data_IF_397267187408
#
_entry.id   IF_397267187408
#
_cell.length_a   1.000
_cell.length_b   1.000
_cell.length_c   1.000
_cell.angle_alpha   90.00
_cell.angle_beta   90.00
_cell.angle_gamma   90.00
#
_symmetry.space_group_name_H-M   'P 1'
#
loop_
_entity.id
_entity.type
_entity.pdbx_description
1 polymer ?
#
# COMPACT_ATOMS: atom_id res chain seq x y z
N UNK A 1 0.45 7.65 34.50
CA UNK A 1 -0.95 7.30 32.93
C UNK A 1 -0.28 6.91 31.69
N UNK A 2 -0.22 5.69 31.61
CA UNK A 2 0.46 5.50 30.33
C UNK A 2 0.03 6.19 29.04
N UNK A 3 0.77 6.50 28.54
CA UNK A 3 0.30 7.46 27.46
C UNK A 3 -0.02 5.86 25.84
N UNK A 4 -1.63 5.72 25.59
CA UNK A 4 -1.37 4.87 24.95
C UNK A 4 -2.05 5.07 23.54
N UNK A 5 -0.99 4.47 22.75
CA UNK A 5 -1.26 4.78 21.35
C UNK A 5 -2.90 4.14 20.80
N UNK A 6 -3.99 4.85 20.64
CA UNK A 6 -5.86 4.56 20.70
C UNK A 6 -5.73 3.81 19.28
N UNK A 7 -6.14 2.62 19.00
CA UNK A 7 -6.73 2.05 17.62
C UNK A 7 -6.51 3.08 16.29
N UNK A 8 -7.25 3.96 16.77
CA UNK A 8 -7.05 5.05 15.48
C UNK A 8 -5.61 5.95 15.14
N UNK A 9 -4.85 5.97 16.10
CA UNK A 9 -3.63 6.43 16.75
C UNK A 9 -2.31 5.37 15.18
N UNK A 10 -2.72 4.56 15.28
CA UNK A 10 -1.94 3.61 14.91
C UNK A 10 -2.41 3.13 13.58
N UNK A 11 -3.90 3.06 12.86
CA UNK A 11 -3.91 2.99 11.65
C UNK A 11 -4.02 4.10 11.15
N UNK A 12 -3.82 5.31 11.42
CA UNK A 12 -3.84 6.32 10.90
C UNK A 12 -2.26 6.92 9.79
N UNK A 13 -1.30 6.43 10.26
CA UNK A 13 -0.26 6.16 9.91
C UNK A 13 0.08 5.50 8.34
N UNK A 14 -0.75 4.65 8.82
CA UNK A 14 -0.76 3.16 7.71
C UNK A 14 -1.68 3.94 6.47
N UNK A 15 -3.16 4.30 6.85
CA UNK A 15 -3.91 5.30 5.79
C UNK A 15 -3.05 6.13 5.22
N UNK A 16 -2.46 6.87 5.83
CA UNK A 16 -1.59 7.93 4.67
C UNK A 16 -0.46 7.26 4.26
N UNK A 17 -0.08 6.17 4.59
CA UNK A 17 1.14 5.25 3.84
C UNK A 17 -0.09 4.40 2.30
N UNK A 18 -0.58 4.07 2.56
CA UNK A 18 -1.59 3.47 1.66
C UNK A 18 -2.22 4.16 0.49
N UNK A 19 -2.69 5.72 1.06
CA UNK A 19 -3.12 6.80 0.23
C UNK A 19 -1.92 7.22 -0.76
N UNK A 20 -1.19 7.51 -0.06
CA UNK A 20 0.42 8.01 -0.75
C UNK A 20 0.89 6.64 -1.88
N UNK A 21 1.11 5.49 -1.38
CA UNK A 21 1.18 4.39 -2.49
C UNK A 21 -0.05 4.76 -3.33
N UNK A 22 -0.92 4.51 -3.02
CA UNK A 22 -2.27 4.44 -4.30
C UNK A 22 -1.66 5.46 -5.17
N UNK A 23 -1.63 6.73 -4.85
CA UNK A 23 -1.35 8.27 -5.50
C UNK A 23 -0.57 8.08 -6.00
N UNK A 24 0.65 7.42 -5.62
CA UNK A 24 1.46 7.19 -6.44
C UNK A 24 1.70 5.99 -7.68
N UNK A 25 1.28 5.48 -7.20
CA UNK A 25 0.94 4.24 -8.37
C UNK A 25 0.02 4.73 -9.24
N UNK A 26 -1.05 5.23 -9.23
CA UNK A 26 -1.70 6.32 -10.17
C UNK A 26 -0.92 7.23 -11.12
N UNK A 27 -0.47 7.71 -10.71
CA UNK A 27 0.38 8.61 -11.24
C UNK A 27 1.37 8.06 -12.40
N UNK A 28 1.72 7.05 -12.05
CA UNK A 28 2.92 5.89 -12.76
C UNK A 28 2.08 5.88 -14.06
N UNK A 29 1.13 5.10 -13.26
CA UNK A 29 0.12 4.58 -14.41
C UNK A 29 -0.35 5.44 -15.48
N UNK A 30 -0.80 6.55 -14.85
CA UNK A 30 -1.30 7.62 -15.92
C UNK A 30 -0.01 7.95 -16.70
N UNK A 31 1.16 8.30 -16.12
CA UNK A 31 2.41 8.97 -17.10
C UNK A 31 2.56 7.47 -18.03
N UNK A 32 2.56 6.70 -17.61
CA UNK A 32 3.01 5.48 -19.02
C UNK A 32 2.21 4.97 -19.89
N UNK A 33 1.01 5.37 -19.48
CA UNK A 33 -0.52 5.13 -20.18
C UNK A 33 -0.67 5.93 -21.60
N UNK A 34 0.29 7.43 -20.84
CA UNK A 34 0.20 8.51 -21.95
C UNK A 34 1.07 8.12 -23.24
N UNK A 35 2.29 7.38 -23.27
CA UNK A 35 3.44 6.94 -24.37
C UNK A 35 2.39 6.68 -25.47
N UNK A 36 2.72 7.23 -26.36
CA UNK A 36 2.13 6.85 -27.39
C UNK A 36 3.27 6.76 -28.80
N UNK A 37 2.90 5.73 -29.55
CA UNK A 37 4.46 5.52 -30.72
C UNK A 37 3.60 6.27 -32.09
N UNK A 38 4.13 7.08 -32.57
CA UNK A 38 3.48 7.66 -34.38
C UNK A 38 4.11 6.30 -34.94
N UNK A 39 2.49 5.81 -35.42
CA UNK A 39 2.99 4.63 -36.46
C UNK A 39 2.97 4.84 -37.80
N UNK A 40 4.27 4.31 -38.21
CA UNK A 40 4.18 4.22 -39.53
C UNK A 40 5.44 2.85 -40.35
N UNK A 41 4.27 2.33 -40.82
CA UNK A 41 4.28 0.65 -41.39
C UNK A 41 5.73 0.24 -41.35
N UNK A 42 6.73 0.85 -42.29
CA UNK A 42 8.06 0.84 -42.84
C UNK A 42 9.63 0.91 -41.94
N UNK A 43 8.98 1.51 -41.27
CA UNK A 43 10.11 2.57 -40.53
C UNK A 43 11.06 1.11 -38.89
N UNK A 44 12.07 0.96 -39.63
CA UNK A 44 12.62 -0.29 -38.15
C UNK A 44 13.00 0.33 -37.00
N UNK A 45 12.98 2.17 -36.87
CA UNK A 45 12.88 2.63 -35.90
C UNK A 45 11.97 2.57 -34.75
N UNK A 46 10.37 2.97 -35.89
CA UNK A 46 9.22 2.71 -34.77
C UNK A 46 8.97 1.36 -34.88
N UNK A 47 9.39 0.47 -35.17
CA UNK A 47 9.57 -1.34 -34.73
C UNK A 47 10.43 -1.22 -33.09
N UNK A 48 11.09 -0.71 -33.38
CA UNK A 48 12.24 -1.14 -32.19
C UNK A 48 11.62 -0.21 -31.11
N UNK A 49 11.38 0.78 -30.84
CA UNK A 49 10.59 1.81 -29.98
C UNK A 49 9.02 0.97 -29.64
N UNK A 50 8.60 0.06 -30.44
CA UNK A 50 7.54 -0.68 -29.33
C UNK A 50 7.90 -1.63 -28.98
N UNK A 51 8.84 -2.05 -28.86
CA UNK A 51 9.72 -3.22 -27.87
C UNK A 51 9.83 -2.26 -26.85
N UNK A 52 10.56 -1.01 -26.72
CA UNK A 52 11.23 -0.25 -25.69
C UNK A 52 9.67 -0.07 -25.10
N UNK A 53 8.64 0.46 -25.59
CA UNK A 53 7.21 0.84 -25.04
C UNK A 53 6.94 0.11 -24.03
N UNK A 54 6.99 -1.48 -24.90
CA UNK A 54 6.48 -2.55 -24.06
C UNK A 54 7.39 -2.77 -22.99
N UNK A 55 8.56 -3.00 -22.93
CA UNK A 55 9.48 -2.94 -21.88
C UNK A 55 8.98 -2.20 -20.72
N UNK A 56 9.04 -0.93 -21.21
CA UNK A 56 8.84 0.12 -20.16
C UNK A 56 7.32 0.32 -19.49
N UNK A 57 6.40 -0.28 -20.31
CA UNK A 57 4.76 -0.57 -19.70
C UNK A 57 5.04 -1.33 -18.65
N UNK A 58 5.31 -2.72 -19.01
CA UNK A 58 5.60 -4.07 -18.16
C UNK A 58 6.49 -3.81 -16.93
N UNK A 59 7.50 -3.20 -17.25
CA UNK A 59 8.56 -2.44 -16.33
C UNK A 59 7.74 -1.56 -15.00
N UNK A 60 6.94 -0.76 -15.21
CA UNK A 60 6.06 -0.31 -14.42
C UNK A 60 4.75 -0.45 -14.04
N UNK A 61 4.19 -1.31 -14.58
CA UNK A 61 3.46 -2.15 -14.05
C UNK A 61 3.67 -2.96 -13.38
N UNK A 62 4.97 -3.92 -13.23
CA UNK A 62 5.29 -4.75 -12.47
C UNK A 62 5.33 -4.03 -11.54
N UNK A 63 6.27 -2.52 -11.12
CA UNK A 63 6.69 -1.88 -10.00
C UNK A 63 5.33 -1.73 -9.20
N UNK A 64 4.24 -1.18 -10.01
CA UNK A 64 3.13 -0.71 -9.49
C UNK A 64 2.32 -1.29 -8.37
N UNK A 65 2.33 -2.56 -9.58
CA UNK A 65 1.49 -4.06 -8.62
C UNK A 65 2.36 -4.27 -7.40
N UNK A 66 3.74 -4.28 -8.13
CA UNK A 66 4.45 -4.70 -6.22
C UNK A 66 4.21 -3.81 -5.15
N UNK A 67 4.05 -2.26 -5.58
CA UNK A 67 4.16 -1.53 -4.49
C UNK A 67 2.13 -1.22 -3.83
N UNK A 68 1.77 -1.50 -4.85
CA UNK A 68 0.26 -1.33 -4.22
C UNK A 68 0.19 -3.21 -3.23
N UNK A 69 0.82 -4.04 -3.52
CA UNK A 69 0.60 -5.50 -2.55
C UNK A 69 1.22 -4.90 -1.33
N UNK A 70 2.58 -4.53 -1.43
CA UNK A 70 3.20 -4.10 0.09
C UNK A 70 2.09 -3.13 0.55
N UNK A 71 1.89 -2.17 0.15
CA UNK A 71 1.04 -1.39 1.01
C UNK A 71 -0.63 -1.87 1.56
N UNK A 72 -1.35 -2.90 0.87
CA UNK A 72 -2.37 -3.59 1.58
C UNK A 72 -2.03 -4.37 2.37
N UNK A 73 -0.54 -5.34 1.92
CA UNK A 73 -0.25 -6.26 3.22
C UNK A 73 0.48 -5.38 4.57
N UNK A 74 0.52 -3.79 4.82
CA UNK A 74 1.24 -3.29 5.67
C UNK A 74 0.00 -2.46 6.27
N UNK A 75 -1.26 -2.91 5.56
CA UNK A 75 -2.54 -2.15 5.87
C UNK A 75 -3.52 -3.52 6.70
N UNK A 76 -3.12 -4.83 6.04
CA UNK A 76 -3.66 -5.59 7.02
C UNK A 76 -2.73 -6.25 8.45
N UNK A 77 -1.75 -5.89 8.06
CA UNK A 77 -0.93 -5.97 9.15
C UNK A 77 -1.17 -5.30 10.45
N UNK A 78 -1.27 -4.30 10.19
CA UNK A 78 -1.87 -2.67 11.06
C UNK A 78 -3.15 -2.98 11.61
N UNK A 79 -3.97 -3.28 10.90
CA UNK A 79 -5.53 -3.86 11.20
C UNK A 79 -5.56 -4.75 12.62
N UNK A 80 -4.91 -6.02 12.06
CA UNK A 80 -4.83 -7.37 13.03
C UNK A 80 -3.81 -6.84 13.87
N UNK A 81 -3.04 -6.39 13.67
CA UNK A 81 -1.82 -6.00 14.72
C UNK A 81 -3.00 -4.98 16.00
N UNK A 82 -3.61 -4.42 15.51
CA UNK A 82 -4.47 -3.15 16.59
C UNK A 82 -5.83 -4.28 16.95
N UNK A 83 -6.28 -4.87 16.05
CA UNK A 83 -7.46 -5.52 17.04
C UNK A 83 -7.22 -6.88 17.80
N UNK A 84 -5.65 -7.51 17.92
CA UNK A 84 -5.35 -7.68 18.58
C UNK A 84 -4.42 -7.35 19.79
N UNK A 85 -4.09 -6.17 19.92
CA UNK A 85 -3.65 -5.63 20.80
C UNK A 85 -5.51 -4.83 22.18
N UNK A 86 -6.56 -4.98 21.17
CA UNK A 86 -7.45 -4.65 22.04
C UNK A 86 -8.33 -5.36 22.47
N UNK A 87 -8.34 -6.61 21.77
CA UNK A 87 -8.89 -7.81 22.75
C UNK A 87 -7.55 -8.11 24.36
N UNK A 88 -6.51 -7.99 23.54
CA UNK A 88 -5.40 -8.65 25.20
C UNK A 88 -5.68 -7.30 25.83
N UNK A 89 -6.48 -6.33 25.68
CA UNK A 89 -6.63 -5.31 26.70
C UNK A 89 -7.83 -5.71 27.56
N UNK A 90 -8.87 -6.19 26.74
CA UNK A 90 -10.35 -6.38 27.18
C UNK A 90 -9.74 -7.87 28.26
N UNK A 91 -9.40 -8.16 27.74
CA UNK A 91 -8.61 -9.46 28.75
C UNK A 91 -8.28 -9.25 30.23
N UNK A 92 -6.73 -8.32 29.95
CA UNK A 92 -5.81 -7.90 30.93
C UNK A 92 -6.21 -6.92 31.72
N UNK A 93 -7.99 -5.74 31.33
CA UNK A 93 -8.60 -5.45 32.12
C UNK A 93 -9.76 -6.33 32.64
N UNK A 94 -9.63 -7.11 32.46
CA UNK A 94 -11.01 -8.41 32.97
C UNK A 94 -10.28 -9.05 34.03
N UNK A 95 -8.86 -9.20 34.12
CA UNK A 95 -8.19 -10.11 34.76
C UNK A 95 -7.61 -9.33 36.04
N UNK A 96 -7.57 -7.98 36.00
CA UNK A 96 -7.29 -6.85 36.97
C UNK A 96 -8.40 -6.63 38.10
N UNK A 97 -9.54 -6.97 37.25
CA UNK A 97 -11.29 -5.95 37.75
C UNK A 97 -11.20 -7.84 38.54
N UNK A 98 -10.95 -9.08 38.44
CA UNK A 98 -11.30 -10.51 39.21
C UNK A 98 -9.62 -9.96 40.02
N UNK A 99 -9.28 -9.87 39.70
CA UNK A 99 -7.57 -9.51 40.95
C UNK A 99 -7.25 -8.38 42.21
N UNK A 100 -8.73 -7.43 41.93
CA UNK A 100 -8.50 -5.91 42.47
C UNK A 100 -8.89 -6.34 44.23
N UNK A 101 -8.15 -5.55 45.06
CA UNK A 101 -8.40 -5.85 46.42
C UNK A 101 -9.97 -4.98 46.78
N UNK A 102 -9.96 -6.43 47.69
CA UNK A 102 -11.33 -6.14 48.43
C UNK A 102 -12.11 -5.10 48.25
#
# INVERSE_FOLDING_TARGET
MLDRDSTPEVLRPVGAYLYAMTSGAGQVSAAVGGFTLPRRPSSSLDHALVGELDWISETFGNAVRHCLSRADIAFREAVEGTNAHDVADILGAAAVRRHGPA
#
